data_IF_950111138065
#
_entry.id   IF_950111138065
#
_cell.length_a   1.000
_cell.length_b   1.000
_cell.length_c   1.000
_cell.angle_alpha   90.00
_cell.angle_beta   90.00
_cell.angle_gamma   90.00
#
_symmetry.space_group_name_H-M   'P 1'
#
loop_
_entity.id
_entity.type
_entity.pdbx_description
1 polymer ?
#
# COMPACT_ATOMS: atom_id res chain seq x y z
N UNK A 1 64.36 18.24 -4.44
CA UNK A 1 63.07 18.06 -4.58
C UNK A 1 62.26 17.78 -5.69
N UNK A 2 61.72 17.09 -5.93
CA UNK A 2 61.43 16.33 -6.96
C UNK A 2 60.35 17.24 -7.93
N UNK A 3 61.18 17.44 -9.25
CA UNK A 3 59.98 17.94 -10.21
C UNK A 3 58.64 17.15 -10.67
N UNK A 4 58.69 16.05 -9.85
CA UNK A 4 57.41 15.07 -10.32
C UNK A 4 56.67 15.16 -9.23
N UNK A 5 56.32 15.71 -8.26
CA UNK A 5 55.42 16.47 -7.23
C UNK A 5 54.50 17.55 -8.00
N UNK A 6 55.23 18.45 -8.95
CA UNK A 6 54.70 19.81 -9.19
C UNK A 6 53.88 19.31 -10.61
N UNK A 7 54.27 18.11 -11.54
CA UNK A 7 53.40 17.77 -12.69
C UNK A 7 52.27 17.11 -11.89
N UNK A 8 52.12 15.99 -11.25
CA UNK A 8 51.16 15.40 -10.86
C UNK A 8 49.82 16.37 -9.58
N UNK A 9 50.44 17.44 -9.37
CA UNK A 9 49.55 18.16 -8.31
C UNK A 9 48.38 18.70 -8.81
N UNK A 10 48.31 19.19 -9.78
CA UNK A 10 47.06 19.42 -10.54
C UNK A 10 45.97 18.52 -11.30
N UNK A 11 46.55 17.01 -11.42
CA UNK A 11 45.65 16.19 -11.54
C UNK A 11 45.18 15.43 -10.45
N UNK A 12 45.99 15.90 -9.31
CA UNK A 12 45.46 15.22 -8.14
C UNK A 12 44.12 16.15 -7.36
N UNK A 13 44.15 17.14 -7.83
CA UNK A 13 42.58 18.37 -7.52
C UNK A 13 41.94 18.46 -8.08
N UNK A 14 41.91 17.98 -9.60
CA UNK A 14 41.08 17.48 -10.20
C UNK A 14 40.67 16.25 -10.03
N UNK A 15 41.20 15.18 -9.71
CA UNK A 15 40.56 13.43 -9.20
C UNK A 15 39.75 14.02 -7.74
N UNK A 16 40.12 14.86 -6.75
CA UNK A 16 39.34 15.20 -5.49
C UNK A 16 38.29 15.94 -5.60
N UNK A 17 38.03 16.80 -7.17
CA UNK A 17 36.81 17.46 -7.13
C UNK A 17 35.73 16.41 -7.55
N UNK A 18 36.26 15.89 -8.85
CA UNK A 18 35.23 14.66 -9.31
C UNK A 18 34.47 13.51 -8.60
N UNK A 19 35.30 13.39 -7.45
CA UNK A 19 35.40 12.27 -6.20
C UNK A 19 33.85 13.02 -5.52
N UNK A 20 34.14 13.93 -5.20
CA UNK A 20 33.26 15.09 -4.50
C UNK A 20 32.22 15.31 -5.21
N UNK A 21 32.20 15.58 -6.13
CA UNK A 21 30.98 15.55 -7.38
C UNK A 21 30.21 14.63 -7.07
N UNK A 22 30.71 13.40 -7.71
CA UNK A 22 30.07 12.02 -7.76
C UNK A 22 29.44 11.96 -6.57
N UNK A 23 30.34 11.82 -5.29
CA UNK A 23 29.49 11.44 -3.67
C UNK A 23 28.64 12.57 -3.96
N UNK A 24 28.52 13.66 -3.80
CA UNK A 24 27.23 14.74 -3.57
C UNK A 24 26.24 14.28 -4.17
N UNK A 25 26.12 13.68 -5.44
CA UNK A 25 25.33 13.64 -6.63
C UNK A 25 24.52 12.58 -5.77
N UNK A 26 25.63 11.37 -5.66
CA UNK A 26 24.70 10.02 -5.04
C UNK A 26 24.06 10.50 -4.01
N UNK A 27 24.61 11.16 -2.76
CA UNK A 27 24.04 11.13 -1.77
C UNK A 27 22.77 12.13 -2.03
N UNK A 28 22.19 12.94 -2.41
CA UNK A 28 22.01 13.86 -2.86
C UNK A 28 20.81 12.99 -3.45
N UNK A 29 20.94 11.98 -4.40
CA UNK A 29 19.62 11.28 -4.70
C UNK A 29 19.51 10.07 -4.17
N UNK A 30 20.50 9.66 -3.82
CA UNK A 30 19.75 8.72 -2.54
C UNK A 30 18.64 9.44 -1.07
N UNK A 31 18.96 10.79 -0.69
CA UNK A 31 18.08 11.03 0.24
C UNK A 31 16.81 11.86 -0.23
N UNK A 32 16.84 12.02 -1.26
CA UNK A 32 15.24 12.01 -1.76
C UNK A 32 14.28 10.56 -1.60
N UNK A 33 14.34 10.77 -0.35
CA UNK A 33 12.49 9.52 -0.55
C UNK A 33 11.84 10.19 -1.74
N UNK A 34 11.72 9.83 -2.71
CA UNK A 34 11.06 9.72 -3.66
C UNK A 34 9.15 8.87 -3.51
N UNK A 35 8.69 9.92 -2.39
CA UNK A 35 7.37 9.77 -2.61
C UNK A 35 7.23 9.13 -3.76
N UNK A 36 6.59 7.78 -4.11
CA UNK A 36 5.42 7.85 -5.41
C UNK A 36 4.42 8.18 -5.32
N UNK A 37 3.84 9.18 -5.86
CA UNK A 37 2.64 9.85 -5.98
C UNK A 37 1.72 8.72 -6.26
N UNK A 38 0.63 8.58 -5.12
CA UNK A 38 -0.41 8.13 -5.84
C UNK A 38 -0.89 7.37 -6.62
N UNK A 39 -1.03 5.64 -6.16
CA UNK A 39 -1.12 4.55 -6.88
C UNK A 39 -0.95 3.65 -5.94
N UNK A 40 -1.57 3.43 -4.66
CA UNK A 40 -1.14 2.42 -3.95
C UNK A 40 -2.43 1.65 -3.94
N UNK A 41 -1.96 0.40 -5.09
CA UNK A 41 -2.28 -1.29 -4.87
C UNK A 41 -1.71 -1.72 -3.48
N UNK A 42 -2.34 -1.24 -2.74
CA UNK A 42 -2.04 -2.32 -1.53
C UNK A 42 -2.20 -3.19 -1.24
N UNK A 43 -0.73 -3.62 -1.62
CA UNK A 43 -0.89 -5.69 -1.50
C UNK A 43 -1.53 -5.86 0.00
N UNK A 44 -2.09 -6.98 0.12
CA UNK A 44 -2.42 -7.63 1.46
C UNK A 44 -1.12 -7.90 1.89
N UNK A 45 -1.02 -7.20 3.05
CA UNK A 45 0.56 -7.77 4.41
C UNK A 45 -0.42 -8.77 5.18
N UNK A 46 -0.15 -9.84 5.22
CA UNK A 46 0.00 -10.49 6.40
C UNK A 46 -0.25 -9.53 7.93
N UNK A 47 -1.09 -9.13 8.55
CA UNK A 47 -1.08 -8.41 9.52
C UNK A 47 -0.57 -8.76 10.66
N UNK A 48 -0.17 -8.88 11.89
CA UNK A 48 0.41 -9.34 13.26
C UNK A 48 -0.63 -8.80 14.00
N UNK A 49 -1.14 -9.67 14.82
CA UNK A 49 -2.54 -9.05 16.01
C UNK A 49 -2.15 -7.98 16.82
N UNK A 50 -0.63 -7.82 16.73
CA UNK A 50 -0.51 -6.18 17.34
C UNK A 50 -0.92 -5.09 16.21
N UNK A 51 -1.02 -5.21 15.19
CA UNK A 51 -1.39 -4.48 13.83
C UNK A 51 -3.08 -4.17 13.80
N UNK A 52 -3.43 -4.91 14.89
CA UNK A 52 -4.76 -4.81 14.93
C UNK A 52 -5.05 -4.26 16.25
N UNK A 53 -4.50 -3.81 17.12
CA UNK A 53 -4.71 -3.70 18.40
C UNK A 53 -5.37 -2.14 18.14
N UNK A 54 -6.23 -1.91 18.87
CA UNK A 54 -7.53 -0.13 18.47
C UNK A 54 -8.04 0.60 17.44
N UNK A 55 -8.53 -1.12 16.12
CA UNK A 55 -9.30 -1.19 15.50
C UNK A 55 -10.49 -2.02 15.66
N UNK A 56 -11.43 -1.47 14.94
CA UNK A 56 -13.07 -2.32 15.20
C UNK A 56 -12.61 -3.41 13.77
N UNK A 57 -12.35 -4.80 13.69
CA UNK A 57 -11.81 -5.54 12.72
C UNK A 57 -13.36 -5.95 12.25
N UNK A 58 -14.06 -6.44 10.90
CA UNK A 58 -14.81 -6.51 10.36
C UNK A 58 -14.11 -7.68 9.28
N UNK A 59 -14.37 -9.72 9.77
CA UNK A 59 -14.57 -10.16 8.75
C UNK A 59 -15.64 -10.10 7.94
N UNK A 60 -14.93 -10.66 6.80
CA UNK A 60 -15.78 -10.92 5.57
C UNK A 60 -15.38 -11.95 4.72
N UNK A 61 -16.01 -12.70 4.50
CA UNK A 61 -15.84 -14.51 3.97
C UNK A 61 -16.10 -13.75 2.23
N UNK A 62 -15.44 -14.37 1.51
CA UNK A 62 -15.19 -13.84 -0.11
C UNK A 62 -15.14 -15.17 -0.48
N UNK A 63 -16.24 -15.65 -0.84
CA UNK A 63 -16.94 -16.89 -2.17
C UNK A 63 -16.91 -16.61 -3.69
N UNK A 64 -16.91 -17.71 -4.38
CA UNK A 64 -17.28 -17.24 -5.79
C UNK A 64 -18.71 -16.55 -6.23
N UNK A 65 -19.70 -16.48 -5.29
CA UNK A 65 -21.00 -16.53 -5.24
C UNK A 65 -21.09 -14.70 -4.35
N UNK A 66 -20.34 -14.33 -4.00
CA UNK A 66 -20.37 -12.81 -3.24
C UNK A 66 -19.45 -12.82 -1.99
N UNK A 67 -19.66 -11.84 -1.42
CA UNK A 67 -18.96 -11.10 0.06
C UNK A 67 -20.24 -11.65 1.03
N UNK A 68 -19.61 -12.25 1.88
CA UNK A 68 -20.50 -12.53 3.26
C UNK A 68 -19.63 -12.31 4.41
N UNK A 69 -20.75 -10.99 5.36
CA UNK A 69 -21.84 -10.20 5.16
C UNK A 69 -21.89 -9.59 3.51
N UNK A 70 -22.76 -9.09 2.62
CA UNK A 70 -22.89 -8.59 1.60
C UNK A 70 -23.03 -6.86 1.52
N UNK A 71 -23.53 -6.98 2.79
CA UNK A 71 -23.74 -5.63 3.77
C UNK A 71 -22.87 -5.10 4.70
N UNK A 72 -21.35 -4.51 4.69
CA UNK A 72 -20.32 -4.52 5.17
C UNK A 72 -20.49 -3.05 6.24
N UNK A 73 -21.40 -3.02 7.71
CA UNK A 73 -21.44 -1.69 8.31
C UNK A 73 -20.30 -1.44 9.30
N UNK A 74 -19.80 -0.40 8.51
CA UNK A 74 -18.44 0.91 9.35
C UNK A 74 -18.99 1.95 10.20
N UNK A 75 -18.62 2.04 11.38
CA UNK A 75 -18.76 3.67 11.67
C UNK A 75 -17.86 4.28 11.37
N UNK A 76 -18.64 5.58 11.33
CA UNK A 76 -17.55 7.00 10.80
C UNK A 76 -17.15 7.44 12.35
N UNK A 77 -15.86 7.95 11.96
CA UNK A 77 -14.61 8.40 13.25
C UNK A 77 -14.06 6.74 13.55
N UNK A 78 -14.46 5.76 13.83
CA UNK A 78 -13.70 4.28 14.36
C UNK A 78 -13.38 3.76 13.68
N UNK A 79 -11.55 4.06 14.31
CA UNK A 79 -10.59 3.06 13.67
C UNK A 79 -10.63 1.70 13.05
N UNK A 80 -11.41 1.27 11.71
CA UNK A 80 -11.97 -0.07 11.50
C UNK A 80 -10.99 -0.47 10.32
N UNK A 81 -10.79 -1.95 10.53
CA UNK A 81 -10.38 -2.98 9.34
C UNK A 81 -11.03 -4.01 8.79
N UNK A 82 -11.59 -3.71 7.80
CA UNK A 82 -11.88 -5.15 7.11
C UNK A 82 -10.69 -6.16 6.36
N UNK A 83 -10.92 -7.15 7.26
CA UNK A 83 -10.39 -8.75 7.07
C UNK A 83 -11.25 -9.23 5.59
N UNK A 84 -11.01 -9.14 4.93
CA UNK A 84 -11.67 -10.10 3.78
C UNK A 84 -10.67 -11.34 3.54
N UNK A 85 -11.28 -12.48 3.98
CA UNK A 85 -10.90 -13.77 3.82
C UNK A 85 -11.20 -14.58 2.36
N UNK A 86 -9.96 -14.69 1.88
CA UNK A 86 -10.25 -15.52 0.65
C UNK A 86 -9.82 -16.91 0.66
N UNK A 87 -11.51 -17.93 0.69
CA UNK A 87 -11.24 -19.29 0.82
C UNK A 87 -10.03 -19.95 -0.11
N UNK A 88 -9.67 -21.49 -0.11
CA UNK A 88 -8.82 -22.08 -1.21
C UNK A 88 -9.52 -21.81 -2.20
N UNK A 89 -10.85 -22.54 -2.56
CA UNK A 89 -11.59 -22.63 -3.29
C UNK A 89 -11.83 -22.33 -3.96
N UNK A 90 -12.00 -20.60 -3.82
CA UNK A 90 -12.30 -19.41 -4.72
C UNK A 90 -10.97 -19.19 -5.81
N UNK A 91 -11.11 -19.10 -6.84
CA UNK A 91 -10.25 -19.04 -8.03
C UNK A 91 -9.81 -18.02 -8.85
N UNK A 92 -11.58 -16.95 -8.73
CA UNK A 92 -11.84 -16.49 -9.86
C UNK A 92 -11.39 -14.42 -9.40
N UNK A 93 -11.49 -14.30 -7.75
CA UNK A 93 -11.34 -13.50 -7.17
C UNK A 93 -9.98 -13.12 -6.85
N UNK A 94 -9.49 -11.88 -7.32
CA UNK A 94 -7.83 -11.64 -6.86
C UNK A 94 -8.00 -10.42 -6.49
N UNK A 95 -8.74 -9.61 -6.75
CA UNK A 95 -8.91 -8.27 -6.12
C UNK A 95 -10.23 -8.14 -5.79
N UNK A 96 -10.34 -7.21 -4.69
CA UNK A 96 -11.44 -6.63 -4.06
C UNK A 96 -11.69 -5.12 -5.06
N UNK A 97 -12.68 -3.95 -5.02
CA UNK A 97 -12.16 -2.71 -4.91
C UNK A 97 -13.39 -1.84 -4.90
N UNK A 98 -13.58 -0.77 -3.91
CA UNK A 98 -14.32 0.52 -3.66
C UNK A 98 -14.07 1.85 -4.10
N UNK A 99 -14.25 1.95 -5.63
CA UNK A 99 -13.25 2.91 -5.89
C UNK A 99 -13.79 4.30 -5.01
N UNK A 100 -14.92 4.94 -4.47
CA UNK A 100 -15.30 5.65 -4.20
C UNK A 100 -14.94 5.88 -2.63
N UNK A 101 -14.00 4.79 -2.08
CA UNK A 101 -13.15 4.85 -1.44
C UNK A 101 -12.07 4.80 -1.11
N UNK A 102 -11.08 4.77 -2.71
CA UNK A 102 -10.43 4.80 -2.98
C UNK A 102 -9.18 3.03 -2.41
N UNK A 103 -10.04 2.17 -2.81
CA UNK A 103 -9.85 0.72 -2.38
C UNK A 103 -9.75 0.74 -3.57
N UNK A 104 -8.07 -0.48 -3.54
CA UNK A 104 -7.95 -1.35 -4.63
C UNK A 104 -7.57 -2.65 -3.83
N UNK A 105 -7.59 -3.86 -3.32
CA UNK A 105 -6.68 -4.62 -2.48
C UNK A 105 -6.45 -5.77 -3.41
N UNK A 106 -5.37 -6.48 -3.50
CA UNK A 106 -5.01 -7.46 -4.42
C UNK A 106 -4.85 -8.64 -3.02
N UNK A 107 -5.99 -9.58 -3.37
CA UNK A 107 -6.20 -10.21 -2.37
C UNK A 107 -5.09 -12.18 -2.36
N UNK A 108 -4.69 -12.30 -1.64
CA UNK A 108 -3.95 -13.46 -0.98
C UNK A 108 -5.27 -14.36 -0.50
N UNK A 109 -4.41 -15.95 -0.32
CA UNK A 109 -5.37 -17.29 0.24
C UNK A 109 -5.54 -16.72 1.65
N UNK A 110 -6.44 -16.60 2.60
CA UNK A 110 -6.54 -16.28 3.88
C UNK A 110 -6.75 -15.02 4.29
N UNK A 111 -6.15 -14.11 5.20
CA UNK A 111 -6.57 -13.06 5.71
C UNK A 111 -6.00 -12.11 4.47
N UNK A 112 -6.94 -11.20 4.53
CA UNK A 112 -6.47 -9.99 3.89
C UNK A 112 -7.39 -8.30 4.23
N UNK A 113 -5.87 -7.58 4.81
CA UNK A 113 -7.05 -6.11 5.66
C UNK A 113 -6.98 -5.14 5.00
N UNK A 114 -7.63 -4.38 4.61
CA UNK A 114 -8.28 -3.12 4.53
C UNK A 114 -7.99 -2.49 5.83
N UNK A 115 -7.89 -1.10 5.87
CA UNK A 115 -7.86 0.06 6.36
C UNK A 115 -8.93 0.86 5.80
N UNK A 116 -9.64 1.16 6.74
CA UNK A 116 -10.55 2.18 6.44
C UNK A 116 -10.36 3.77 7.12
N UNK A 117 -10.07 4.43 5.99
CA UNK A 117 -9.55 5.88 6.83
C UNK A 117 -11.34 6.48 7.34
N UNK A 118 -11.04 6.46 9.28
CA UNK A 118 -11.97 7.43 9.57
C UNK A 118 -12.69 8.59 9.68
N UNK A 119 -12.10 9.28 8.42
CA UNK A 119 -12.72 10.49 8.08
C UNK A 119 -13.67 10.21 6.76
N UNK A 120 -13.96 8.70 6.38
CA UNK A 120 -15.03 8.42 5.22
C UNK A 120 -16.23 9.02 5.93
N UNK A 121 -17.27 9.70 4.66
CA UNK A 121 -18.34 10.44 4.94
C UNK A 121 -19.21 9.45 5.16
N UNK A 122 -20.38 9.18 6.00
CA UNK A 122 -21.38 8.51 5.87
C UNK A 122 -22.25 8.25 4.61
N UNK A 123 -22.46 7.26 4.33
CA UNK A 123 -22.99 6.73 3.02
C UNK A 123 -22.70 5.14 2.73
N UNK A 124 -23.30 5.19 1.23
CA UNK A 124 -23.14 3.51 0.68
C UNK A 124 -21.79 3.55 -0.59
N UNK A 125 -20.96 2.58 -0.21
CA UNK A 125 -19.90 2.87 -1.11
C UNK A 125 -19.90 1.03 -1.86
N UNK A 126 -20.37 1.08 -2.92
CA UNK A 126 -19.99 0.03 -3.78
C UNK A 126 -18.30 -0.77 -3.41
N UNK A 127 -18.76 -2.29 -3.43
CA UNK A 127 -17.66 -3.04 -3.57
C UNK A 127 -17.66 -4.00 -4.76
N UNK A 128 -17.00 -4.20 -4.99
CA UNK A 128 -16.88 -5.44 -6.45
C UNK A 128 -15.37 -6.28 -6.41
N UNK A 129 -15.45 -7.28 -6.98
CA UNK A 129 -14.39 -7.86 -6.92
C UNK A 129 -13.68 -7.18 -8.85
N UNK A 130 -12.77 -7.93 -8.81
CA UNK A 130 -11.70 -6.91 -10.09
C UNK A 130 -12.35 -7.11 -11.15
N UNK A 131 -12.77 -8.29 -11.56
CA UNK A 131 -13.80 -8.61 -12.98
C UNK A 131 -15.54 -8.10 -13.18
N UNK A 132 -15.64 -7.60 -11.77
CA UNK A 132 -16.83 -6.98 -11.79
C UNK A 132 -18.36 -8.09 -11.99
N UNK A 133 -17.60 -9.37 -11.09
CA UNK A 133 -18.83 -10.83 -11.23
C UNK A 133 -19.30 -10.94 -10.03
N UNK A 134 -18.57 -10.37 -8.95
CA UNK A 134 -19.45 -10.12 -7.47
C UNK A 134 -19.69 -8.82 -6.80
N UNK A 135 -20.78 -8.78 -6.28
CA UNK A 135 -20.63 -6.88 -5.55
C UNK A 135 -21.43 -6.94 -4.64
N UNK A 136 -21.18 -6.12 -3.53
CA UNK A 136 -21.37 -6.19 -1.98
C UNK A 136 -21.10 -4.58 -1.72
N UNK A 137 -21.87 -3.70 -0.65
CA UNK A 137 -21.76 -2.51 0.02
C UNK A 137 -20.79 -2.49 1.20
N UNK A 138 -20.23 -1.40 1.18
CA UNK A 138 -19.82 -0.84 2.45
C UNK A 138 -20.69 0.23 2.89
N UNK A 139 -21.58 0.32 4.02
CA UNK A 139 -22.35 1.13 4.32
C UNK A 139 -21.20 1.85 5.92
N UNK A 140 -21.13 3.08 5.60
CA UNK A 140 -20.74 3.99 6.78
C UNK A 140 -22.07 4.67 7.33
N UNK A 141 -22.05 4.63 8.45
CA UNK A 141 -23.15 5.21 9.45
C UNK A 141 -22.62 5.79 10.71
#
# INVERSE_FOLDING_TARGET
MNNWFKKVWPFLTLGVAVVALLGGFFVYFMGKDVSPGSGKAVTAQAETPEDLKGYEVIDVNVSNDGFEPNVIEVKSGVPTKINFILTRSVTHVKSVAAEKLGMDLYMQKGDNYYTVDKNVAPGEYELHCGMYMIYGTIKVI
#
